data_IF_836667302881
#
_entry.id   IF_836667302881
#
_cell.length_a   1.000
_cell.length_b   1.000
_cell.length_c   1.000
_cell.angle_alpha   90.00
_cell.angle_beta   90.00
_cell.angle_gamma   90.00
#
_symmetry.space_group_name_H-M   'P 1'
#
loop_
_entity.id
_entity.type
_entity.pdbx_description
1 polymer ?
#
# COMPACT_ATOMS: atom_id res chain seq x y z
N UNK A 1 7.82 44.42 7.73
CA UNK A 1 7.39 42.73 6.59
C UNK A 1 8.33 41.92 6.68
N UNK A 2 7.31 40.74 7.14
CA UNK A 2 7.82 39.45 7.70
C UNK A 2 7.02 38.82 6.77
N UNK A 3 7.66 37.99 5.52
CA UNK A 3 6.78 37.01 4.42
C UNK A 3 6.44 35.84 5.53
N UNK A 4 5.12 35.47 5.65
CA UNK A 4 4.27 34.22 6.16
C UNK A 4 4.00 33.35 5.61
N UNK A 5 4.64 33.00 4.41
CA UNK A 5 4.48 31.90 3.63
C UNK A 5 4.98 30.65 4.09
N UNK A 6 4.59 30.15 5.94
CA UNK A 6 4.67 28.99 6.38
C UNK A 6 3.73 28.52 5.68
N UNK A 7 3.66 27.65 4.56
CA UNK A 7 3.06 26.38 3.91
C UNK A 7 2.34 25.46 5.31
N UNK A 8 0.65 25.90 5.85
CA UNK A 8 0.36 25.08 6.39
C UNK A 8 0.61 23.16 6.28
N UNK A 9 1.28 23.32 7.29
CA UNK A 9 1.42 21.71 7.70
C UNK A 9 0.09 20.52 7.04
N UNK A 10 -0.17 20.41 5.72
CA UNK A 10 -1.07 19.90 4.88
C UNK A 10 -0.66 18.38 5.66
N UNK A 11 -1.92 17.53 6.42
CA UNK A 11 -1.91 16.24 6.38
C UNK A 11 -1.68 15.27 5.29
N UNK A 12 -0.86 14.86 4.68
CA UNK A 12 -0.78 13.57 3.95
C UNK A 12 -1.35 12.28 4.45
N UNK A 13 -2.12 12.00 3.65
CA UNK A 13 -2.93 10.54 3.77
C UNK A 13 -2.53 9.88 2.45
N UNK A 14 -1.70 8.56 2.96
CA UNK A 14 -1.20 7.27 1.83
C UNK A 14 -2.42 6.25 2.43
N UNK A 15 -2.85 5.68 1.50
CA UNK A 15 -3.98 4.47 1.23
C UNK A 15 -2.52 3.27 0.96
N UNK A 16 -2.75 2.62 1.95
CA UNK A 16 -1.96 1.49 1.37
C UNK A 16 -3.35 0.21 1.30
N UNK A 17 -2.96 -0.81 0.08
CA UNK A 17 -3.66 -1.85 0.04
C UNK A 17 -2.75 -2.78 0.21
N UNK A 18 -3.38 -3.95 0.26
CA UNK A 18 -2.72 -5.41 0.57
C UNK A 18 -3.39 -6.57 0.38
N UNK A 19 -2.82 -7.09 -0.51
CA UNK A 19 -3.34 -8.46 -1.47
C UNK A 19 -2.71 -9.64 -0.83
N UNK A 20 -1.88 -10.20 -0.37
CA UNK A 20 -1.39 -11.35 0.42
C UNK A 20 0.29 -11.41 0.45
N UNK A 21 0.83 -12.28 0.70
CA UNK A 21 0.65 -13.33 1.57
C UNK A 21 2.06 -13.86 2.48
N UNK A 22 2.56 -13.16 2.83
CA UNK A 22 3.46 -13.73 3.88
C UNK A 22 3.90 -12.61 5.11
N UNK A 23 3.12 -11.03 4.74
CA UNK A 23 3.25 -10.29 5.71
C UNK A 23 1.75 -10.40 6.39
N UNK A 24 0.72 -11.02 6.11
CA UNK A 24 -0.36 -11.99 7.16
C UNK A 24 -0.15 -12.96 7.87
N UNK A 25 0.90 -13.80 7.20
CA UNK A 25 0.61 -15.45 7.98
C UNK A 25 1.37 -15.10 9.44
N UNK A 26 2.08 -13.97 10.18
CA UNK A 26 2.81 -13.35 10.98
C UNK A 26 1.88 -12.74 11.89
N UNK A 27 1.07 -12.43 11.30
CA UNK A 27 -0.34 -11.35 11.94
C UNK A 27 -1.91 -12.45 12.59
N UNK A 28 -2.30 -13.95 12.06
CA UNK A 28 -3.09 -14.52 11.86
C UNK A 28 -3.08 -15.75 12.75
N UNK A 29 -2.52 -15.87 13.89
CA UNK A 29 -2.95 -16.58 15.47
C UNK A 29 -3.79 -16.04 16.17
N UNK A 30 -4.48 -14.75 16.27
CA UNK A 30 -5.54 -14.67 16.88
C UNK A 30 -5.82 -13.07 16.99
N UNK A 31 -7.04 -12.83 17.06
CA UNK A 31 -7.61 -11.80 17.01
C UNK A 31 -7.30 -10.45 16.35
N UNK A 32 -8.80 -9.68 15.96
CA UNK A 32 -8.97 -8.16 15.92
C UNK A 32 -7.46 -7.66 15.08
N UNK A 33 -7.94 -8.02 13.71
CA UNK A 33 -7.08 -7.53 12.45
C UNK A 33 -6.81 -6.77 12.06
N UNK A 34 -7.97 -5.70 11.86
CA UNK A 34 -7.68 -4.28 11.00
C UNK A 34 -7.21 -3.58 12.04
N UNK A 35 -7.50 -3.25 13.06
CA UNK A 35 -6.85 -2.01 13.81
C UNK A 35 -5.54 -2.23 14.50
N UNK A 36 -5.35 -3.70 14.40
CA UNK A 36 -3.80 -3.91 14.93
C UNK A 36 -3.34 -3.29 13.94
N UNK A 37 -3.40 -4.06 12.13
CA UNK A 37 -2.34 -4.10 11.21
C UNK A 37 -2.14 -2.09 11.19
N UNK A 38 -3.41 -1.49 11.01
CA UNK A 38 -2.92 0.00 10.85
C UNK A 38 -1.97 0.58 12.34
N UNK A 39 -1.96 -0.24 13.19
CA UNK A 39 -0.83 0.85 14.72
C UNK A 39 -0.11 -0.16 14.27
N UNK A 40 0.07 -1.77 13.63
CA UNK A 40 1.75 -2.04 13.41
C UNK A 40 1.92 -1.38 12.23
N UNK A 41 1.70 -1.01 11.54
CA UNK A 41 2.37 -0.34 10.25
C UNK A 41 2.73 0.83 10.67
N UNK A 42 1.72 2.05 11.52
CA UNK A 42 1.96 2.93 11.91
C UNK A 42 2.92 2.94 12.97
N UNK A 43 3.05 2.00 14.01
CA UNK A 43 4.30 1.71 14.68
C UNK A 43 5.50 1.24 13.87
N UNK A 44 5.61 0.98 13.25
CA UNK A 44 7.28 0.21 12.39
C UNK A 44 7.92 1.55 12.05
N UNK A 45 6.11 2.56 11.11
CA UNK A 45 7.13 3.12 10.15
C UNK A 45 7.58 4.47 11.11
N UNK A 46 6.81 4.72 12.10
CA UNK A 46 6.68 5.95 13.36
C UNK A 46 8.27 6.09 13.88
N UNK A 47 8.24 4.23 14.27
CA UNK A 47 9.58 4.01 14.73
C UNK A 47 11.37 4.43 13.87
N UNK A 48 10.95 4.44 12.54
CA UNK A 48 11.59 4.26 11.45
C UNK A 48 11.82 5.36 10.86
N UNK A 49 10.46 6.06 10.29
CA UNK A 49 10.55 7.23 9.37
C UNK A 49 9.58 8.36 10.66
N UNK A 50 10.37 9.66 10.50
CA UNK A 50 10.15 11.27 11.10
C UNK A 50 8.59 11.46 10.14
N UNK A 51 7.14 10.78 9.78
CA UNK A 51 6.21 11.18 9.59
C UNK A 51 5.62 11.75 10.48
N UNK A 52 5.58 13.24 10.68
CA UNK A 52 4.58 13.66 11.73
C UNK A 52 3.43 14.23 10.77
N UNK A 53 3.39 14.21 10.11
CA UNK A 53 2.27 15.04 9.44
C UNK A 53 1.68 13.84 8.15
N UNK A 54 1.62 12.69 8.29
CA UNK A 54 1.56 11.96 7.11
C UNK A 54 0.36 10.64 7.91
N UNK A 55 -0.88 10.32 7.44
CA UNK A 55 -1.59 9.30 7.52
C UNK A 55 -1.54 8.09 6.91
N UNK A 56 -1.27 7.19 7.95
CA UNK A 56 -1.38 5.83 6.61
C UNK A 56 -2.61 5.05 7.16
N UNK A 57 -3.15 4.52 6.19
CA UNK A 57 -4.58 4.32 5.95
C UNK A 57 -4.44 2.92 5.13
N UNK A 58 -4.92 1.27 6.22
CA UNK A 58 -4.53 0.28 5.49
C UNK A 58 -5.79 -0.96 5.24
N UNK A 59 -6.06 -0.81 4.18
CA UNK A 59 -6.85 -1.57 2.97
C UNK A 59 -6.46 -3.07 2.83
N UNK A 60 -7.12 -4.38 3.80
CA UNK A 60 -6.90 -5.10 3.67
C UNK A 60 -7.72 -5.96 2.24
N UNK A 61 -6.98 -5.84 0.93
CA UNK A 61 -8.42 -6.50 0.19
C UNK A 61 -8.48 -7.71 -0.08
N UNK A 62 -7.60 -8.69 -0.14
CA UNK A 62 -7.64 -10.28 -0.14
C UNK A 62 -6.17 -11.05 0.62
N UNK A 63 -5.74 -12.01 0.62
CA UNK A 63 -4.73 -12.66 1.25
C UNK A 63 -4.21 -13.74 0.45
N UNK A 64 -4.02 -13.60 -1.32
CA UNK A 64 -4.22 -14.84 -1.87
C UNK A 64 -2.24 -14.69 -2.14
N UNK A 65 -1.67 -15.74 -2.43
CA UNK A 65 0.29 -15.95 -3.16
C UNK A 65 -0.17 -15.41 -4.59
N UNK A 66 0.30 -14.26 -5.25
CA UNK A 66 0.39 -14.14 -6.51
C UNK A 66 0.61 -14.85 -7.40
N UNK A 67 1.02 -15.87 -7.28
CA UNK A 67 1.20 -17.25 -8.53
C UNK A 67 -0.62 -17.69 -8.57
N UNK A 68 -1.22 -17.55 -7.80
CA UNK A 68 -2.96 -18.01 -7.44
C UNK A 68 -3.46 -16.94 -7.72
N UNK A 69 -3.01 -16.17 -8.37
CA UNK A 69 -4.00 -14.89 -8.06
C UNK A 69 -4.83 -15.09 -9.64
N UNK A 70 -6.18 -15.05 -9.96
CA UNK A 70 -6.79 -14.85 -11.00
C UNK A 70 -7.28 -13.58 -11.76
N UNK A 71 -7.34 -13.57 -12.74
CA UNK A 71 -7.72 -12.30 -13.75
C UNK A 71 -9.30 -11.43 -12.66
N UNK A 72 -9.90 -12.23 -12.29
CA UNK A 72 -11.01 -11.75 -10.82
C UNK A 72 -11.11 -11.34 -9.59
N UNK A 73 -9.57 -11.56 -9.39
CA UNK A 73 -8.94 -10.89 -7.98
C UNK A 73 -7.98 -9.23 -8.37
N UNK A 74 -7.83 -9.74 -9.80
CA UNK A 74 -6.89 -8.19 -10.29
C UNK A 74 -8.07 -7.40 -10.21
N UNK A 75 -9.08 -7.79 -10.82
CA UNK A 75 -10.29 -6.71 -10.97
C UNK A 75 -10.81 -6.13 -9.55
N UNK A 76 -10.63 -7.13 -8.31
CA UNK A 76 -10.64 -6.71 -7.33
C UNK A 76 -10.00 -5.43 -6.89
N UNK A 77 -8.49 -5.39 -7.33
CA UNK A 77 -7.55 -4.37 -7.20
C UNK A 77 -7.35 -3.26 -7.57
N UNK A 78 -7.97 -3.20 -9.36
CA UNK A 78 -8.56 -2.03 -9.77
C UNK A 78 -9.50 -1.39 -9.19
N UNK A 79 -10.84 -2.09 -9.24
CA UNK A 79 -11.92 -1.84 -8.82
C UNK A 79 -11.49 -0.75 -7.18
N UNK A 80 -10.89 -1.19 -6.45
CA UNK A 80 -10.23 -0.55 -5.02
C UNK A 80 -9.25 0.57 -5.59
N UNK A 81 -8.53 0.40 -6.15
CA UNK A 81 -7.93 1.65 -6.47
C UNK A 81 -8.32 2.69 -7.31
N UNK A 82 -9.31 2.59 -7.63
CA UNK A 82 -10.30 3.72 -8.82
C UNK A 82 -11.51 3.94 -7.49
N UNK A 83 -11.81 3.58 -6.41
CA UNK A 83 -12.54 3.69 -5.70
C UNK A 83 -11.89 5.17 -4.65
N UNK A 84 -10.72 4.49 -4.09
CA UNK A 84 -9.38 5.71 -2.59
C UNK A 84 -9.40 6.63 -4.06
N UNK A 85 -8.47 6.45 -5.24
CA UNK A 85 -8.43 7.56 -6.23
C UNK A 85 -9.48 9.08 -6.31
N UNK A 86 -10.93 8.72 -5.73
CA UNK A 86 -11.60 9.86 -5.77
C UNK A 86 -11.06 10.93 -4.81
N UNK A 87 -10.81 10.33 -3.40
CA UNK A 87 -9.96 11.25 -2.50
C UNK A 87 -8.50 11.69 -3.42
N UNK A 88 -7.87 12.06 -4.43
CA UNK A 88 -6.74 12.22 -4.68
C UNK A 88 -5.88 12.28 -3.37
N UNK A 89 -5.74 11.22 -2.45
CA UNK A 89 -4.77 10.53 -1.79
C UNK A 89 -3.48 9.39 -2.48
N UNK A 90 -2.31 9.60 -2.72
CA UNK A 90 -1.42 8.82 -2.84
C UNK A 90 -1.98 7.17 -2.66
N UNK A 91 -1.81 5.97 -3.09
CA UNK A 91 -1.95 4.64 -3.11
C UNK A 91 -0.57 3.76 -3.21
N UNK A 92 -0.58 2.86 -2.26
CA UNK A 92 0.46 1.99 -2.44
C UNK A 92 -0.45 0.71 -2.52
N UNK A 93 0.03 -0.58 -3.34
CA UNK A 93 -0.80 -1.55 -3.34
C UNK A 93 0.69 -2.62 -3.53
N UNK A 94 0.28 -3.33 -2.15
CA UNK A 94 1.64 -4.51 -1.77
C UNK A 94 1.17 -5.58 -2.06
N UNK A 95 1.85 -6.27 -2.81
CA UNK A 95 1.62 -6.98 -3.78
C UNK A 95 2.83 -8.10 -3.83
N UNK A 96 2.42 -9.70 -4.10
CA UNK A 96 2.81 -10.67 -3.95
C UNK A 96 4.08 -10.33 -5.87
N UNK A 97 5.34 -10.85 -5.41
CA UNK A 97 6.06 -10.25 -6.60
C UNK A 97 5.98 -11.02 -8.09
N UNK A 98 5.63 -12.19 -8.03
CA UNK A 98 5.72 -12.81 -9.23
C UNK A 98 4.58 -12.76 -10.52
N UNK A 99 3.31 -12.02 -10.21
CA UNK A 99 2.34 -11.86 -11.10
C UNK A 99 2.05 -9.94 -10.48
N UNK A 100 3.26 -9.39 -10.14
CA UNK A 100 2.32 -8.12 -10.16
C UNK A 100 2.01 -6.99 -11.34
N UNK A 101 3.34 -7.61 -11.94
CA UNK A 101 3.10 -6.84 -13.56
C UNK A 101 1.70 -7.02 -14.14
N UNK A 102 1.04 -7.95 -14.18
CA UNK A 102 -0.44 -8.41 -14.95
C UNK A 102 -1.85 -7.36 -14.14
N UNK A 103 -1.21 -7.59 -12.71
CA UNK A 103 -2.01 -6.12 -12.20
C UNK A 103 -1.82 -4.43 -12.08
N UNK A 104 -0.54 -4.75 -12.46
CA UNK A 104 -0.42 -3.01 -12.61
C UNK A 104 -0.93 -2.69 -14.30
N UNK A 105 -0.36 -3.86 -15.26
CA UNK A 105 -1.07 -3.83 -16.97
C UNK A 105 -3.06 -3.05 -16.80
N UNK A 106 -3.14 -4.24 -15.97
CA UNK A 106 -4.69 -4.32 -16.07
C UNK A 106 -5.20 -3.05 -15.39
N UNK A 107 -4.65 -2.27 -14.22
CA UNK A 107 -4.55 -1.30 -13.62
C UNK A 107 -4.59 -0.36 -14.70
N UNK A 108 -3.00 0.18 -15.68
CA UNK A 108 -2.60 0.92 -16.68
C UNK A 108 -4.14 0.96 -17.86
N UNK A 109 -4.71 -0.33 -18.25
CA UNK A 109 -5.26 -0.32 -19.35
C UNK A 109 -6.74 0.44 -18.63
N UNK A 110 -7.25 0.81 -17.78
CA UNK A 110 -8.31 0.69 -16.31
C UNK A 110 -8.38 2.16 -16.31
N UNK A 111 -7.08 3.06 -16.40
CA UNK A 111 -6.69 4.05 -15.50
C UNK A 111 -6.89 5.24 -16.45
N UNK A 112 -8.26 6.23 -15.47
CA UNK A 112 -8.13 7.66 -16.36
C UNK A 112 -7.90 9.14 -15.38
N UNK A 113 -7.33 8.28 -14.11
CA UNK A 113 -7.43 9.23 -13.05
C UNK A 113 -5.41 9.79 -12.74
N UNK A 114 -5.26 10.84 -14.00
CA UNK A 114 -3.79 10.99 -14.02
C UNK A 114 -3.07 12.00 -12.38
N UNK A 115 -4.58 12.30 -11.58
CA UNK A 115 -4.04 13.28 -10.32
C UNK A 115 -3.24 12.16 -8.56
N UNK A 116 -4.09 11.10 -9.28
CA UNK A 116 -3.78 10.17 -8.08
C UNK A 116 -2.46 9.28 -8.28
N UNK A 117 -1.81 9.47 -8.09
CA UNK A 117 -0.05 8.14 -8.07
C UNK A 117 -0.36 6.86 -7.16
N UNK A 118 -0.53 6.37 -7.98
CA UNK A 118 -0.37 4.56 -7.52
C UNK A 118 1.20 3.89 -7.71
N UNK A 119 1.54 2.99 -6.57
CA UNK A 119 2.33 2.75 -7.14
C UNK A 119 2.30 1.01 -5.88
N UNK A 120 2.76 0.23 -7.26
CA UNK A 120 2.66 -1.06 -6.74
C UNK A 120 4.35 -1.46 -6.07
N UNK A 121 4.37 -2.17 -4.94
CA UNK A 121 5.37 -2.96 -4.73
C UNK A 121 5.25 -4.53 -3.92
N UNK A 122 6.31 -5.26 -3.63
CA UNK A 122 6.29 -6.51 -2.95
C UNK A 122 7.19 -6.74 -2.40
N UNK A 123 7.59 -7.49 -0.97
CA UNK A 123 8.46 -7.83 -0.61
C UNK A 123 8.63 -9.40 -0.61
N UNK A 124 9.73 -9.93 -1.18
CA UNK A 124 10.32 -11.61 -1.69
C UNK A 124 10.27 -12.17 -0.39
N UNK A 125 10.20 -11.04 0.78
CA UNK A 125 10.17 -11.77 2.55
C UNK A 125 9.28 -11.03 2.96
N UNK A 126 8.71 -11.55 4.42
CA UNK A 126 7.44 -11.24 5.08
C UNK A 126 8.36 -10.40 5.91
N UNK A 127 7.45 -8.93 6.44
CA UNK A 127 7.68 -7.97 7.14
C UNK A 127 8.13 -8.41 8.89
N UNK A 128 9.37 -9.57 8.69
CA UNK A 128 9.96 -10.00 10.34
C UNK A 128 11.48 -10.12 9.91
N UNK A 129 11.85 -10.51 9.06
CA UNK A 129 13.50 -10.62 8.81
C UNK A 129 14.03 -9.28 8.77
N UNK A 130 14.78 -9.39 9.70
CA UNK A 130 15.88 -8.04 9.77
C UNK A 130 17.04 -7.77 8.75
N UNK A 131 16.68 -7.92 7.55
CA UNK A 131 17.61 -7.58 6.82
C UNK A 131 17.29 -7.10 5.26
N UNK A 132 17.12 -5.59 5.78
CA UNK A 132 16.42 -4.88 4.05
C UNK A 132 17.44 -4.16 3.32
N UNK A 133 18.08 -5.01 2.62
CA UNK A 133 19.02 -4.66 1.24
C UNK A 133 18.18 -4.01 0.07
N UNK A 134 17.70 -2.95 0.27
CA UNK A 134 16.98 -2.23 -1.35
C UNK A 134 16.00 -2.82 -1.88
N UNK A 135 14.83 -2.58 -2.23
CA UNK A 135 14.19 -3.05 -3.54
C UNK A 135 12.81 -1.75 -3.52
N UNK A 136 13.30 -1.21 -4.59
CA UNK A 136 12.79 0.06 -5.30
C UNK A 136 12.70 -0.89 -6.85
N UNK A 137 11.00 -0.75 -7.04
CA UNK A 137 10.85 -1.04 -8.82
C UNK A 137 10.19 -0.21 -8.81
N UNK A 138 10.62 0.60 -9.78
CA UNK A 138 10.05 1.54 -10.64
C UNK A 138 9.64 0.87 -12.16
N UNK A 139 8.20 -0.11 -12.70
CA UNK A 139 8.42 0.21 -14.17
C UNK A 139 8.15 2.21 -14.55
#
# INVERSE_FOLDING_TARGET
>A
MINKDIAENSWTRINIITTGGTIEKTYDEQEGTLFNRETVIKNRLNQRLRLPYTEIVVHSLMAIDSLEMQLEDRKKIVSKVQELSKDSHPIVVLHGTDTMQFSAELLEEAWDNKNTPVIFTGAMRPLGFEDYKHILYTL
#
